data_IF_251110710809
#
_entry.id   IF_251110710809
#
_cell.length_a   1.000
_cell.length_b   1.000
_cell.length_c   1.000
_cell.angle_alpha   90.00
_cell.angle_beta   90.00
_cell.angle_gamma   90.00
#
_symmetry.space_group_name_H-M   'P 1'
#
loop_
_entity.id
_entity.type
_entity.pdbx_description
1 polymer ?
#
# COMPACT_ATOMS: atom_id res chain seq x y z
N UNK A 1 -23.52 5.46 7.83
CA UNK A 1 -23.68 4.75 8.09
C UNK A 1 -22.11 3.33 8.54
N UNK A 2 -22.56 2.53 9.33
CA UNK A 2 -21.66 2.26 10.39
C UNK A 2 -21.31 0.23 9.68
N UNK A 3 -20.45 -0.01 9.36
CA UNK A 3 -20.73 -1.58 8.89
C UNK A 3 -19.48 -2.27 9.30
N UNK A 4 -19.82 -3.95 9.85
CA UNK A 4 -18.95 -4.54 10.46
C UNK A 4 -18.32 -4.97 9.12
N UNK A 5 -16.72 -5.36 9.60
CA UNK A 5 -16.11 -6.06 9.15
C UNK A 5 -15.66 -7.10 9.29
N UNK A 6 -16.79 -7.82 10.06
CA UNK A 6 -16.40 -9.31 10.06
C UNK A 6 -17.53 -9.86 11.04
N UNK A 7 -17.75 -10.59 11.23
CA UNK A 7 -18.98 -11.29 11.95
C UNK A 7 -19.13 -10.88 13.52
N UNK A 8 -20.08 -10.56 14.13
CA UNK A 8 -20.41 -10.48 15.33
C UNK A 8 -21.53 -10.95 16.03
N UNK A 9 -20.72 -11.79 17.55
CA UNK A 9 -21.83 -12.34 17.65
C UNK A 9 -23.26 -11.98 18.91
N UNK A 10 -23.83 -11.81 19.01
CA UNK A 10 -25.07 -11.72 20.00
C UNK A 10 -24.22 -10.83 21.39
N UNK A 11 -24.35 -9.92 21.71
CA UNK A 11 -23.92 -9.10 23.48
C UNK A 11 -22.11 -9.42 22.99
N UNK A 12 -22.01 -9.56 21.75
CA UNK A 12 -20.12 -8.64 22.01
C UNK A 12 -20.19 -7.41 21.55
N UNK A 13 -19.52 -7.00 22.52
CA UNK A 13 -18.73 -5.08 22.06
C UNK A 13 -18.64 -4.72 20.20
N UNK A 14 -19.38 -4.11 20.10
CA UNK A 14 -18.61 -3.04 18.78
C UNK A 14 -17.50 -2.51 18.72
N UNK A 15 -16.23 -2.68 18.40
CA UNK A 15 -15.19 -1.84 18.15
C UNK A 15 -15.04 -1.07 17.39
N UNK A 16 -14.42 0.02 17.06
CA UNK A 16 -13.96 1.05 16.21
C UNK A 16 -12.96 1.85 16.43
N UNK A 17 -11.57 1.90 15.64
CA UNK A 17 -10.67 2.49 15.41
C UNK A 17 -10.51 4.44 15.72
N UNK A 18 -10.34 4.92 16.33
CA UNK A 18 -10.66 6.31 16.40
C UNK A 18 -9.41 7.00 15.63
N UNK A 19 -8.72 6.33 14.73
CA UNK A 19 -7.72 6.69 13.68
C UNK A 19 -6.20 6.23 13.68
N UNK A 20 -5.76 6.23 15.55
CA UNK A 20 -3.80 5.93 15.16
C UNK A 20 -4.29 3.87 15.39
N UNK A 21 -4.18 3.89 14.31
CA UNK A 21 -4.22 2.37 13.59
C UNK A 21 -2.51 1.79 13.45
N UNK A 22 -2.06 0.55 14.05
CA UNK A 22 -1.29 -0.30 14.49
C UNK A 22 -0.44 -0.38 12.91
N UNK A 23 -1.16 -0.37 12.14
CA UNK A 23 -0.15 -0.51 10.73
C UNK A 23 0.60 0.64 10.03
N UNK A 24 -0.45 1.89 10.79
CA UNK A 24 0.34 3.30 10.00
C UNK A 24 0.86 3.94 10.86
N UNK A 25 0.69 3.64 12.62
CA UNK A 25 1.73 3.90 13.58
C UNK A 25 2.20 3.06 14.92
N UNK A 26 3.80 3.63 15.23
CA UNK A 26 3.95 2.85 16.12
C UNK A 26 3.28 2.68 17.57
N UNK A 27 3.29 2.19 18.79
CA UNK A 27 3.07 2.20 19.81
C UNK A 27 2.64 3.58 20.41
N UNK A 28 3.69 4.14 21.24
CA UNK A 28 4.13 5.04 21.17
C UNK A 28 2.97 6.78 20.68
N UNK A 29 3.24 6.44 19.60
CA UNK A 29 2.88 7.69 19.11
C UNK A 29 1.30 7.43 18.82
N UNK A 30 0.48 5.87 18.89
CA UNK A 30 -1.05 5.57 19.03
C UNK A 30 -1.17 5.64 20.04
N UNK A 31 -0.18 5.61 21.40
CA UNK A 31 -0.90 5.76 23.00
C UNK A 31 -0.85 7.64 23.22
N UNK A 32 0.26 7.94 22.70
CA UNK A 32 -0.01 9.64 22.89
C UNK A 32 -1.00 10.03 22.09
N UNK A 33 -1.74 10.08 21.09
CA UNK A 33 -2.52 10.72 19.93
C UNK A 33 -3.81 10.19 20.97
N UNK A 34 -4.27 9.29 21.50
CA UNK A 34 -5.27 8.74 22.24
C UNK A 34 -5.19 9.52 23.34
N UNK A 35 -4.24 9.38 23.88
CA UNK A 35 -3.97 10.33 25.69
C UNK A 35 -4.62 11.23 25.41
N UNK A 36 -4.29 11.91 24.71
CA UNK A 36 -3.84 13.41 24.26
C UNK A 36 -5.37 13.64 23.78
N UNK A 37 -6.10 13.43 22.52
CA UNK A 37 -7.36 13.71 22.35
C UNK A 37 -8.26 13.24 22.79
N UNK A 38 -8.52 11.78 23.55
CA UNK A 38 -9.67 10.86 24.36
C UNK A 38 -9.25 10.68 25.24
N UNK A 39 -8.21 11.11 25.89
CA UNK A 39 -7.99 11.09 27.39
C UNK A 39 -7.96 9.16 27.79
N UNK A 40 -7.75 8.51 27.50
CA UNK A 40 -7.56 7.31 27.39
C UNK A 40 -6.62 6.35 27.36
N UNK A 41 -6.48 5.45 27.78
CA UNK A 41 -4.78 4.23 27.48
C UNK A 41 -5.83 3.07 26.55
N UNK A 42 -5.22 2.87 25.04
CA UNK A 42 -5.93 1.88 24.59
C UNK A 42 -4.89 0.44 24.92
N UNK A 43 -5.92 -0.57 25.75
CA UNK A 43 -5.84 -1.92 25.79
C UNK A 43 -5.88 -2.52 24.84
N UNK A 44 -5.97 -2.36 23.64
CA UNK A 44 -7.09 -3.74 22.39
C UNK A 44 -5.28 -4.28 22.35
N UNK A 45 -6.01 -6.08 21.45
CA UNK A 45 -5.02 -6.81 21.71
C UNK A 45 -3.85 -6.08 20.45
N UNK A 46 -3.54 -5.33 19.80
CA UNK A 46 -2.35 -4.34 19.16
C UNK A 46 -1.52 -4.05 20.11
N UNK A 47 -2.03 -3.30 21.05
CA UNK A 47 -1.30 -2.27 21.82
C UNK A 47 -0.58 -3.07 23.01
N UNK A 48 -1.75 -4.32 23.25
CA UNK A 48 -1.24 -5.29 24.66
C UNK A 48 0.30 -6.17 24.09
N UNK A 49 0.19 -6.65 22.87
CA UNK A 49 1.37 -6.81 22.15
C UNK A 49 2.49 -6.26 21.85
N UNK A 50 2.54 -5.05 21.87
CA UNK A 50 3.23 -4.13 21.44
C UNK A 50 3.77 -3.61 22.60
N UNK A 51 2.94 -4.20 24.02
CA UNK A 51 3.56 -3.61 25.43
C UNK A 51 5.06 -4.73 25.86
N UNK A 52 4.33 -6.04 25.49
CA UNK A 52 5.00 -7.25 25.49
C UNK A 52 6.47 -7.40 24.90
N UNK A 53 6.79 -6.94 24.51
CA UNK A 53 7.93 -6.40 23.99
C UNK A 53 8.44 -7.49 23.39
N UNK A 54 8.32 -7.77 21.69
CA UNK A 54 8.45 -8.06 20.23
C UNK A 54 9.04 -7.11 19.70
N UNK A 55 10.04 -6.05 20.15
CA UNK A 55 11.07 -5.16 20.12
C UNK A 55 11.99 -5.98 19.13
N UNK A 56 11.70 -6.15 18.20
CA UNK A 56 11.77 -6.58 16.57
C UNK A 56 12.83 -5.01 16.04
N UNK A 57 14.05 -5.03 16.29
CA UNK A 57 14.89 -3.91 16.10
C UNK A 57 15.04 -3.69 14.30
N UNK A 58 14.23 -5.07 14.07
CA UNK A 58 14.18 -4.79 12.16
C UNK A 58 13.71 -3.38 12.17
N UNK A 59 14.08 -3.19 10.90
CA UNK A 59 13.89 -1.82 10.46
C UNK A 59 13.32 -2.25 9.40
N UNK A 60 12.18 -1.67 8.56
CA UNK A 60 12.13 -1.88 7.16
C UNK A 60 13.41 -1.19 6.63
N UNK A 61 14.84 -1.35 6.62
CA UNK A 61 15.68 -0.64 5.88
C UNK A 61 16.67 -2.16 5.72
N UNK A 62 17.36 -2.13 4.40
CA UNK A 62 18.49 -3.77 4.19
C UNK A 62 19.38 -3.01 3.96
N UNK A 63 20.47 -3.80 3.73
CA UNK A 63 21.94 -3.34 3.75
C UNK A 63 21.98 -3.12 2.56
N UNK A 64 23.08 -1.56 1.65
CA UNK A 64 23.39 -1.68 0.17
C UNK A 64 24.50 -3.18 -0.32
N UNK A 65 24.92 -3.81 1.02
CA UNK A 65 25.86 -4.58 0.29
C UNK A 65 25.23 -6.14 -0.15
N UNK A 66 24.69 -6.35 0.79
CA UNK A 66 23.88 -7.89 0.46
C UNK A 66 22.70 -7.99 1.51
N UNK A 67 21.92 -6.68 1.23
CA UNK A 67 20.62 -6.59 1.04
C UNK A 67 19.87 -7.59 2.69
N UNK A 68 20.31 -7.71 3.13
CA UNK A 68 20.07 -8.08 4.42
C UNK A 68 19.59 -6.94 5.34
N UNK A 69 18.80 -7.22 6.81
CA UNK A 69 18.10 -5.82 7.21
C UNK A 69 19.11 -5.47 7.82
N UNK A 70 18.46 -4.76 8.18
CA UNK A 70 19.41 -3.18 9.31
C UNK A 70 18.74 -3.80 10.95
N UNK A 71 19.47 -3.71 11.30
CA UNK A 71 18.33 -3.57 13.15
C UNK A 71 19.29 -2.71 13.86
N UNK A 72 19.41 -2.26 15.06
CA UNK A 72 19.37 -0.96 16.01
C UNK A 72 18.94 -0.01 15.97
N UNK A 73 18.97 1.02 17.06
CA UNK A 73 18.32 2.20 17.45
C UNK A 73 19.48 3.02 16.93
N UNK A 74 19.81 3.53 17.38
CA UNK A 74 20.99 5.13 16.61
C UNK A 74 21.76 4.67 15.91
N UNK A 75 22.97 3.53 15.64
CA UNK A 75 23.33 3.03 14.54
C UNK A 75 23.03 1.45 14.24
N UNK A 76 22.85 1.54 12.95
CA UNK A 76 22.14 0.40 12.40
C UNK A 76 23.47 -0.46 11.36
N UNK A 77 23.10 -1.59 12.50
CA UNK A 77 24.02 -3.00 11.75
C UNK A 77 23.29 -3.60 10.86
N UNK A 78 24.19 -4.21 10.14
CA UNK A 78 23.43 -5.74 8.96
C UNK A 78 23.51 -6.59 9.58
N UNK A 79 22.46 -7.59 9.80
CA UNK A 79 21.94 -8.66 10.37
C UNK A 79 22.93 -10.20 10.15
N UNK A 80 23.07 -10.09 8.91
CA UNK A 80 24.45 -10.97 8.48
C UNK A 80 25.67 -9.95 8.65
N UNK A 81 26.20 -11.12 10.00
CA UNK A 81 27.24 -10.50 10.43
C UNK A 81 28.81 -10.88 10.02
N UNK A 82 28.48 -11.38 8.53
CA UNK A 82 29.94 -11.43 7.71
C UNK A 82 29.98 -9.84 7.17
N UNK A 83 28.77 -9.65 6.81
CA UNK A 83 29.15 -8.26 6.15
C UNK A 83 29.73 -6.93 6.75
N UNK A 84 29.34 -7.00 7.97
CA UNK A 84 29.76 -5.92 9.05
C UNK A 84 29.93 -4.55 8.98
N UNK A 85 28.64 -4.34 7.95
CA UNK A 85 27.79 -2.61 7.81
C UNK A 85 27.34 -2.51 9.51
N UNK A 86 27.77 -0.71 9.32
CA UNK A 86 27.51 -0.12 10.37
C UNK A 86 26.81 1.40 9.78
N UNK A 87 26.03 1.79 9.79
CA UNK A 87 25.59 3.04 9.72
C UNK A 87 24.59 3.74 10.71
N UNK A 88 24.50 4.90 10.08
CA UNK A 88 23.94 6.00 11.66
C UNK A 88 21.95 5.78 11.14
N UNK A 89 21.56 5.67 11.76
CA UNK A 89 20.06 6.21 11.89
C UNK A 89 19.96 7.51 10.78
N UNK A 90 20.20 8.48 11.45
CA UNK A 90 19.62 9.66 10.78
C UNK A 90 20.52 9.73 9.39
N UNK A 91 21.79 9.16 9.17
CA UNK A 91 21.84 9.18 7.32
C UNK A 91 21.07 8.44 6.51
N UNK A 92 20.50 7.20 7.33
CA UNK A 92 19.42 6.52 6.62
C UNK A 92 17.99 7.18 6.65
N UNK A 93 17.75 8.44 7.71
CA UNK A 93 16.75 8.69 7.26
C UNK A 93 16.46 10.16 6.89
N UNK A 94 17.48 10.41 6.06
CA UNK A 94 17.64 11.72 5.80
C UNK A 94 17.70 11.26 4.29
N UNK A 95 18.20 10.10 3.83
CA UNK A 95 18.03 9.51 2.80
C UNK A 95 16.36 9.21 1.97
N UNK A 96 15.69 8.43 3.78
CA UNK A 96 14.37 8.35 3.16
C UNK A 96 13.93 9.29 2.71
N UNK A 97 14.19 10.92 3.78
CA UNK A 97 13.13 11.92 3.35
C UNK A 97 13.50 12.47 2.16
N UNK A 98 15.23 12.53 1.26
CA UNK A 98 15.04 12.81 0.42
C UNK A 98 14.44 12.42 -0.93
N UNK A 99 13.98 10.92 -1.14
CA UNK A 99 13.43 10.06 -1.61
C UNK A 99 12.03 10.53 -1.58
N UNK A 100 11.61 10.85 -0.26
CA UNK A 100 9.79 10.87 -0.09
C UNK A 100 9.50 12.59 -1.05
N UNK A 101 10.51 13.38 -0.65
CA UNK A 101 10.40 14.71 -1.48
C UNK A 101 10.57 14.16 -2.95
N UNK A 102 11.53 13.96 -3.36
CA UNK A 102 11.40 13.16 -4.90
C UNK A 102 10.20 13.09 -5.61
N UNK A 103 9.61 11.73 -4.74
CA UNK A 103 8.27 11.03 -5.17
C UNK A 103 7.03 11.84 -4.83
N UNK A 104 7.37 13.14 -3.86
CA UNK A 104 6.32 14.53 -4.10
C UNK A 104 6.18 15.11 -5.02
N UNK A 105 7.67 15.55 -5.47
CA UNK A 105 7.73 16.29 -6.92
C UNK A 105 7.58 15.65 -7.87
N UNK A 106 7.67 14.17 -8.25
CA UNK A 106 6.75 13.41 -9.48
C UNK A 106 5.45 13.24 -9.55
N UNK A 107 4.90 13.20 -8.25
CA UNK A 107 3.38 13.64 -8.29
C UNK A 107 2.77 14.81 -8.57
N UNK A 108 3.69 16.19 -8.33
CA UNK A 108 3.27 17.46 -8.66
C UNK A 108 3.64 17.61 -10.07
N UNK A 109 4.44 16.79 -10.53
CA UNK A 109 4.78 16.51 -12.04
C UNK A 109 3.42 16.32 -12.78
N UNK A 110 3.00 15.04 -12.34
CA UNK A 110 1.56 14.26 -12.95
C UNK A 110 0.90 15.02 -13.01
N UNK A 111 0.53 15.64 -12.02
CA UNK A 111 -0.42 17.06 -11.76
C UNK A 111 -0.74 18.33 -12.83
N UNK A 112 0.63 17.84 -13.36
CA UNK A 112 0.79 19.45 -14.92
C UNK A 112 0.97 18.34 -15.52
N UNK A 113 0.83 17.42 -15.85
CA UNK A 113 0.71 16.82 -17.00
C UNK A 113 2.01 16.17 -17.77
N UNK A 114 3.28 16.18 -16.71
CA UNK A 114 4.66 16.18 -17.25
C UNK A 114 4.97 14.53 -16.91
N UNK A 115 3.89 13.77 -17.50
CA UNK A 115 3.53 12.41 -17.47
C UNK A 115 5.59 11.24 -17.65
N UNK A 116 6.31 12.20 -18.65
CA UNK A 116 7.35 11.69 -19.15
C UNK A 116 8.52 11.84 -17.78
N UNK A 117 8.49 13.11 -17.77
CA UNK A 117 9.51 13.94 -16.27
C UNK A 117 9.15 13.09 -15.32
N UNK A 118 7.78 12.90 -14.66
CA UNK A 118 7.92 12.03 -13.40
C UNK A 118 8.31 10.72 -13.87
N UNK A 119 8.31 9.81 -14.70
CA UNK A 119 8.45 8.40 -14.73
C UNK A 119 9.88 8.29 -14.89
N UNK A 120 10.48 9.34 -15.47
CA UNK A 120 11.69 9.28 -15.85
C UNK A 120 12.47 9.38 -13.68
N UNK A 121 11.88 10.25 -13.16
CA UNK A 121 12.18 10.45 -11.54
C UNK A 121 12.02 9.52 -11.16
N UNK A 122 10.51 9.11 -10.38
CA UNK A 122 10.35 7.85 -10.22
C UNK A 122 11.22 6.86 -10.48
N UNK A 123 11.22 6.34 -11.74
CA UNK A 123 11.90 5.57 -11.91
C UNK A 123 13.50 5.65 -11.33
N UNK A 124 14.23 6.78 -10.86
CA UNK A 124 15.33 6.66 -10.40
C UNK A 124 14.57 6.50 -9.15
N UNK A 125 13.95 6.94 -8.11
CA UNK A 125 13.38 6.60 -6.71
C UNK A 125 13.43 5.69 -6.55
N UNK A 126 12.79 4.78 -7.35
CA UNK A 126 12.31 3.06 -7.37
C UNK A 126 14.09 2.30 -7.30
N UNK A 127 14.76 2.81 -7.92
CA UNK A 127 16.78 2.41 -8.18
C UNK A 127 16.97 2.72 -6.80
N UNK A 128 16.87 3.85 -6.21
CA UNK A 128 17.93 4.35 -4.74
C UNK A 128 16.88 3.93 -3.66
N UNK A 129 15.52 3.28 -3.44
CA UNK A 129 14.85 3.24 -2.55
C UNK A 129 14.96 1.57 -2.18
N UNK A 130 15.33 0.71 -3.74
CA UNK A 130 15.99 -0.54 -4.10
C UNK A 130 16.91 -0.84 -3.09
N UNK A 131 17.91 -0.04 -2.88
CA UNK A 131 19.24 -0.19 -2.29
C UNK A 131 19.36 -0.07 -1.10
N UNK A 132 18.56 0.63 -0.11
CA UNK A 132 18.19 0.56 1.21
C UNK A 132 16.85 0.50 1.83
N UNK A 133 15.98 -0.03 1.45
CA UNK A 133 14.58 -0.48 1.65
C UNK A 133 14.46 -1.50 1.32
N UNK A 134 13.58 -2.07 2.92
CA UNK A 134 13.20 -3.57 2.73
C UNK A 134 12.08 -3.80 1.12
N UNK A 135 12.35 -4.82 0.73
CA UNK A 135 11.49 -5.52 -0.48
C UNK A 135 9.47 -5.22 -0.04
N UNK A 136 9.35 -5.06 1.15
CA UNK A 136 7.86 -4.64 1.76
C UNK A 136 7.54 -3.13 2.08
N UNK A 137 8.73 -2.41 2.14
CA UNK A 137 8.99 -1.22 2.59
C UNK A 137 7.66 -0.44 1.98
N UNK A 138 6.52 0.26 2.15
CA UNK A 138 5.17 0.89 1.97
C UNK A 138 5.66 1.76 0.70
N UNK A 139 6.61 2.77 0.84
CA UNK A 139 7.30 3.64 0.09
C UNK A 139 7.40 3.26 -0.91
N UNK A 140 8.08 1.76 -1.52
CA UNK A 140 7.96 0.69 -2.97
C UNK A 140 6.83 0.93 -3.52
N UNK A 141 5.54 0.48 -2.46
CA UNK A 141 4.27 0.15 -3.16
C UNK A 141 3.70 1.56 -3.86
N UNK A 142 3.89 2.96 -3.29
CA UNK A 142 3.54 4.39 -3.46
C UNK A 142 4.63 4.65 -4.78
N UNK A 143 5.50 4.50 -4.83
CA UNK A 143 6.32 4.52 -6.73
C UNK A 143 5.92 3.91 -6.89
N UNK A 144 5.71 2.33 -7.01
CA UNK A 144 4.97 1.74 -8.17
C UNK A 144 3.50 1.90 -8.44
N UNK A 145 2.63 2.44 -7.70
CA UNK A 145 1.59 3.31 -7.40
C UNK A 145 1.32 4.75 -8.52
N UNK A 146 2.36 5.64 -8.11
CA UNK A 146 2.92 6.50 -9.05
C UNK A 146 2.92 6.07 -10.99
N UNK A 147 4.03 5.44 -10.53
CA UNK A 147 4.24 4.68 -11.97
C UNK A 147 3.18 4.21 -12.66
N UNK A 148 2.23 3.36 -12.26
CA UNK A 148 1.27 2.93 -12.92
C UNK A 148 0.02 4.32 -13.16
N UNK A 149 0.05 5.34 -12.83
CA UNK A 149 -0.89 6.08 -12.95
C UNK A 149 -0.12 7.02 -13.98
N UNK A 150 1.15 7.07 -13.97
CA UNK A 150 2.10 7.90 -15.22
C UNK A 150 2.06 7.28 -16.29
N UNK A 151 2.00 5.94 -16.09
CA UNK A 151 2.19 5.15 -17.75
C UNK A 151 0.73 4.97 -17.76
N UNK A 152 -0.56 5.06 -17.30
CA UNK A 152 -1.80 4.77 -17.70
C UNK A 152 -2.20 6.33 -19.04
N UNK A 153 -1.28 7.27 -17.96
CA UNK A 153 -1.95 8.77 -18.17
C UNK A 153 -1.39 8.63 -20.03
N UNK A 154 -0.38 7.55 -20.27
CA UNK A 154 0.31 7.65 -21.68
C UNK A 154 -0.66 6.97 -22.19
N UNK A 155 -1.35 6.30 -21.87
CA UNK A 155 -1.92 4.87 -22.54
C UNK A 155 -1.51 3.82 -23.35
N UNK A 156 -0.27 3.47 -22.08
CA UNK A 156 1.02 2.68 -22.01
C UNK A 156 0.10 1.49 -20.73
N UNK A 157 -0.94 0.53 -20.92
CA UNK A 157 -1.55 -0.17 -20.35
C UNK A 157 -0.99 -1.06 -19.26
N UNK A 158 -0.42 -1.67 -20.32
CA UNK A 158 0.70 -3.04 -20.05
C UNK A 158 1.78 -2.49 -18.75
N UNK A 159 2.41 -1.97 -19.27
CA UNK A 159 3.30 -1.06 -18.17
C UNK A 159 2.85 -0.81 -17.22
N UNK A 160 1.67 -0.22 -17.06
CA UNK A 160 0.64 0.29 -15.49
C UNK A 160 0.00 -1.01 -14.68
N UNK A 161 -0.23 -1.73 -15.23
CA UNK A 161 -1.07 -2.83 -15.14
C UNK A 161 0.63 -3.71 -13.98
N UNK A 162 1.92 -3.50 -15.02
CA UNK A 162 2.72 -4.34 -14.43
C UNK A 162 3.21 -3.39 -12.76
N UNK A 163 3.03 -2.09 -12.79
CA UNK A 163 3.56 -1.70 -11.65
C UNK A 163 2.45 -1.58 -10.77
N UNK A 164 1.30 -1.64 -10.73
CA UNK A 164 0.36 -1.82 -10.02
C UNK A 164 0.09 -2.75 -9.45
N UNK A 165 0.19 -4.00 -9.68
CA UNK A 165 0.32 -5.85 -9.79
C UNK A 165 1.54 -5.89 -8.52
N UNK A 166 2.35 -4.89 -8.55
CA UNK A 166 3.76 -4.57 -7.35
C UNK A 166 2.98 -3.99 -6.38
N UNK A 167 2.82 -3.01 -6.56
CA UNK A 167 1.84 -2.41 -5.64
C UNK A 167 0.96 -3.08 -4.31
N UNK A 168 -0.28 -3.90 -5.37
CA UNK A 168 -1.23 -4.31 -4.66
C UNK A 168 -0.42 -5.82 -4.13
N UNK A 169 0.43 -6.19 -4.29
CA UNK A 169 1.45 -7.46 -3.69
C UNK A 169 2.02 -6.51 -1.84
N UNK A 170 2.42 -5.05 -1.98
CA UNK A 170 2.93 -4.75 -0.89
C UNK A 170 1.80 -4.19 -0.07
N UNK A 171 1.12 -3.75 -0.38
CA UNK A 171 -0.66 -3.35 0.25
C UNK A 171 -0.87 -4.49 1.14
N UNK A 172 -1.45 -5.72 -0.29
CA UNK A 172 -2.05 -6.91 0.62
C UNK A 172 -1.37 -7.41 1.28
N UNK A 173 0.17 -7.27 1.59
CA UNK A 173 1.10 -7.97 2.61
C UNK A 173 1.09 -7.01 3.83
N UNK A 174 0.71 -5.51 3.65
CA UNK A 174 0.96 -4.57 5.35
C UNK A 174 -0.60 -4.96 5.59
N UNK A 175 -1.77 -4.87 4.46
CA UNK A 175 -3.11 -4.50 5.16
C UNK A 175 -3.88 -5.45 5.22
N UNK A 176 -3.59 -7.07 4.41
CA UNK A 176 -4.25 -7.51 4.06
C UNK A 176 -5.64 -8.19 3.20
N UNK A 177 -5.44 -9.14 2.77
CA UNK A 177 -6.54 -9.29 2.08
C UNK A 177 -7.87 -9.00 1.42
N UNK A 178 -8.27 -8.65 2.99
CA UNK A 178 -10.15 -7.55 2.81
C UNK A 178 -9.55 -6.34 3.11
N UNK A 179 -8.39 -5.70 3.13
CA UNK A 179 -8.40 -4.12 3.53
C UNK A 179 -8.97 -3.14 2.65
N UNK A 180 -9.30 -2.34 3.17
CA UNK A 180 -9.85 -1.09 1.85
C UNK A 180 -8.66 -0.33 1.24
N UNK A 181 -7.21 -0.40 1.87
CA UNK A 181 -6.76 -0.27 0.72
C UNK A 181 -6.27 -0.98 -0.34
N UNK A 182 -6.65 -2.61 0.14
CA UNK A 182 -6.08 -3.13 -1.32
C UNK A 182 -7.65 -3.28 -1.97
N UNK A 183 -8.45 -2.91 -1.74
CA UNK A 183 -9.99 -2.67 -2.38
C UNK A 183 -9.65 -1.76 -3.36
N UNK A 184 -8.98 -0.25 -3.01
CA UNK A 184 -8.26 1.14 -3.93
C UNK A 184 -7.64 0.42 -4.76
N UNK A 185 -6.55 -0.12 -4.33
CA UNK A 185 -5.43 -0.87 -5.40
C UNK A 185 -6.16 -1.63 -6.62
N UNK A 186 -7.25 -2.79 -5.90
CA UNK A 186 -7.18 -3.61 -7.67
C UNK A 186 -8.42 -2.97 -7.95
N UNK A 187 -9.63 -1.63 -7.55
CA UNK A 187 -10.35 -1.21 -8.55
C UNK A 187 -8.87 -0.22 -9.47
N UNK A 188 -8.13 0.28 -9.37
CA UNK A 188 -7.41 1.30 -10.00
C UNK A 188 -6.94 -0.08 -11.02
N UNK A 189 -6.70 -1.12 -10.48
CA UNK A 189 -6.20 -2.42 -11.39
C UNK A 189 -7.30 -2.82 -12.37
N UNK A 190 -8.52 -3.03 -11.64
CA UNK A 190 -9.52 -3.33 -12.94
C UNK A 190 -9.76 -2.04 -13.76
N UNK A 191 -9.43 -0.88 -13.72
CA UNK A 191 -9.53 0.73 -14.71
C UNK A 191 -8.81 0.39 -15.78
N UNK A 192 -7.30 0.18 -15.41
CA UNK A 192 -6.18 -0.26 -15.69
C UNK A 192 -6.66 -1.43 -17.54
N UNK A 193 -6.78 -2.64 -16.46
CA UNK A 193 -7.09 -3.42 -17.67
C UNK A 193 -7.97 -3.70 -18.54
N UNK A 194 -9.65 -2.91 -17.74
CA UNK A 194 -10.34 -2.59 -18.81
C UNK A 194 -9.91 -1.69 -19.84
N UNK A 195 -9.43 -0.53 -19.43
CA UNK A 195 -9.01 0.56 -20.75
C UNK A 195 -7.89 -0.24 -21.53
N UNK A 196 -6.99 -1.05 -20.95
CA UNK A 196 -6.16 -1.93 -21.98
C UNK A 196 -6.74 -2.97 -22.72
N UNK A 197 -7.85 -3.55 -22.42
CA UNK A 197 -8.70 -4.58 -23.28
C UNK A 197 -8.36 -6.35 -22.85
N UNK A 198 -7.51 -5.62 -21.51
CA UNK A 198 -7.64 -7.01 -20.72
C UNK A 198 -8.59 -7.96 -20.13
N UNK A 199 -9.44 -8.20 -20.81
CA UNK A 199 -10.75 -8.82 -20.78
C UNK A 199 -10.89 -9.80 -19.78
N UNK A 200 -10.17 -10.58 -20.02
CA UNK A 200 -9.90 -11.88 -18.83
C UNK A 200 -9.65 -11.81 -17.62
N UNK A 201 -8.28 -11.21 -17.69
CA UNK A 201 -7.89 -10.52 -15.99
C UNK A 201 -9.21 -9.64 -15.50
N UNK A 202 -9.14 -8.26 -16.36
CA UNK A 202 -10.43 -7.25 -15.67
C UNK A 202 -11.79 -8.12 -14.61
N UNK A 203 -11.94 -8.68 -15.59
CA UNK A 203 -13.57 -9.79 -14.79
C UNK A 203 -13.02 -10.43 -13.76
N UNK A 204 -11.85 -10.98 -13.56
CA UNK A 204 -11.13 -11.74 -12.06
C UNK A 204 -10.76 -10.64 -11.28
N UNK A 205 -10.39 -9.50 -10.89
CA UNK A 205 -10.33 -8.15 -10.66
C UNK A 205 -11.08 -7.65 -10.28
N UNK A 206 -12.05 -7.35 -10.82
CA UNK A 206 -13.31 -6.62 -10.75
C UNK A 206 -14.05 -7.23 -9.90
N UNK A 207 -14.21 -8.77 -9.75
CA UNK A 207 -15.37 -9.47 -8.62
C UNK A 207 -14.62 -9.31 -7.66
N UNK A 208 -13.22 -9.55 -7.61
CA UNK A 208 -11.82 -8.75 -6.33
C UNK A 208 -12.71 -7.80 -5.93
N UNK A 209 -11.95 -7.02 -6.43
CA UNK A 209 -11.81 -5.58 -6.08
C UNK A 209 -13.79 -5.12 -5.30
N UNK A 210 -14.98 -5.66 -5.98
CA UNK A 210 -16.28 -5.09 -5.92
C UNK A 210 -16.60 -5.79 -4.69
N UNK A 211 -16.11 -7.47 -4.42
CA UNK A 211 -16.13 -7.84 -3.30
C UNK A 211 -15.86 -7.09 -2.05
N UNK A 212 -14.60 -6.68 -1.88
CA UNK A 212 -14.40 -5.75 -1.18
C UNK A 212 -14.76 -4.88 -0.54
N UNK A 213 -14.91 -3.78 -1.91
CA UNK A 213 -15.52 -2.40 -2.00
C UNK A 213 -16.75 -2.49 -1.00
N UNK A 214 -17.85 -3.37 -1.19
CA UNK A 214 -19.20 -3.75 -0.87
C UNK A 214 -19.27 -3.61 0.26
N UNK A 215 -18.11 -4.69 0.83
CA UNK A 215 -18.63 -4.56 2.12
C UNK A 215 -18.06 -3.62 3.35
N UNK A 216 -17.05 -2.74 2.57
CA UNK A 216 -16.34 -1.72 3.54
C UNK A 216 -17.86 -0.21 3.22
N UNK A 217 -18.29 -0.05 1.92
CA UNK A 217 -18.85 0.85 1.43
C UNK A 217 -20.04 0.88 0.99
N UNK A 218 -20.70 -0.53 0.51
CA UNK A 218 -22.09 -0.61 0.37
C UNK A 218 -22.41 -0.58 -1.35
N UNK A 219 -23.05 -1.24 -1.90
CA UNK A 219 -23.84 -1.44 -2.90
C UNK A 219 -24.01 0.50 -3.66
N UNK A 220 -24.23 1.14 -2.62
CA UNK A 220 -24.55 2.46 -3.33
C UNK A 220 -23.15 3.49 -3.46
N UNK A 221 -22.31 2.71 -3.60
CA UNK A 221 -20.83 3.71 -3.67
C UNK A 221 -20.73 3.73 -5.16
N UNK A 222 -19.93 5.06 -5.86
CA UNK A 222 -19.70 4.87 -6.95
C UNK A 222 -18.57 3.82 -7.81
N UNK A 223 -17.59 3.61 -6.56
CA UNK A 223 -16.78 2.47 -7.14
C UNK A 223 -17.08 1.18 -7.33
N UNK A 224 -18.15 0.69 -6.19
CA UNK A 224 -18.99 -0.49 -6.68
C UNK A 224 -19.65 -0.59 -7.56
N UNK A 225 -20.58 0.50 -7.99
CA UNK A 225 -21.41 0.90 -9.45
C UNK A 225 -19.96 0.35 -10.39
N UNK A 226 -20.11 1.26 -10.50
CA UNK A 226 -18.83 1.47 -11.37
C UNK A 226 -17.71 -0.27 -12.46
N UNK A 227 -17.42 -0.74 -11.07
CA UNK A 227 -16.90 -2.04 -10.93
C UNK A 227 -18.25 -2.99 -11.68
N UNK A 228 -19.08 -2.47 -11.45
CA UNK A 228 -20.83 -3.74 -11.99
C UNK A 228 -20.69 -3.47 -13.49
N UNK A 229 -20.61 -2.10 -13.77
CA UNK A 229 -21.18 -1.24 -14.86
C UNK A 229 -19.64 -2.09 -15.94
N UNK A 230 -18.58 -1.77 -15.25
CA UNK A 230 -17.66 -2.34 -16.39
C UNK A 230 -17.57 -3.76 -16.40
N UNK A 231 -17.95 -4.85 -15.43
CA UNK A 231 -18.10 -6.32 -15.52
C UNK A 231 -19.51 -6.32 -16.63
N UNK A 232 -20.65 -5.66 -16.45
CA UNK A 232 -21.25 -5.76 -17.40
C UNK A 232 -21.08 -5.43 -18.53
N UNK A 233 -20.53 -4.99 -19.44
CA UNK A 233 -19.53 -4.67 -20.31
C UNK A 233 -19.11 -5.24 -20.98
N UNK A 234 -18.24 -6.08 -20.45
CA UNK A 234 -17.30 -7.01 -20.44
C UNK A 234 -17.86 -8.43 -20.88
N UNK A 235 -18.99 -8.76 -20.41
CA UNK A 235 -20.02 -9.77 -20.48
C UNK A 235 -20.64 -9.84 -21.79
N UNK A 236 -20.89 -8.17 -22.18
CA UNK A 236 -21.53 -8.59 -23.60
C UNK A 236 -20.26 -8.58 -24.87
N UNK A 237 -19.65 -8.67 -24.80
CA UNK A 237 -18.52 -8.94 -25.72
C UNK A 237 -18.65 -10.47 -25.96
N UNK A 238 -18.32 -10.41 -27.51
CA UNK A 238 -18.94 -11.61 -28.51
C UNK A 238 -18.04 -12.95 -27.87
N UNK A 239 -16.98 -12.66 -27.45
CA UNK A 239 -15.69 -13.49 -27.21
C UNK A 239 -16.01 -13.98 -25.75
N UNK A 240 -16.22 -13.67 -25.57
CA UNK A 240 -16.95 -14.21 -23.72
C UNK A 240 -18.04 -15.27 -23.89
N UNK A 241 -18.82 -15.11 -24.64
CA UNK A 241 -20.12 -15.77 -24.83
C UNK A 241 -19.74 -17.14 -25.01
N UNK A 242 -18.80 -17.33 -25.81
CA UNK A 242 -18.34 -18.65 -26.39
C UNK A 242 -17.30 -19.83 -25.34
N UNK A 243 -16.94 -19.36 -24.30
CA UNK A 243 -16.48 -20.13 -23.12
C UNK A 243 -17.48 -20.28 -22.09
#
# INVERSE_FOLDING_TARGET
>A
MVRANRAIRKGEEVLHCYGPHKLRMNFAKRQKLLKDQYFFTCECEACTQDQRGTEDTATDFCCPKCHSLLKGEDDLHCVNESCGLLLRRDDVGLRLQNLQHDIHRAQEQLQAGHSDIAIRRLMSCLSEGKEFLSGNHMLLGEIFDQLAQAEASKGEWAAAAGHLKKSIQLVGHRYGPSSIELGHELFKLAQILFNGREVVEALGIIVRARDILLSHYGADNNMVQELQEMRTCLLQLPDIRAV
#
